data_IF_595881074353
#
_entry.id   IF_595881074353
#
_cell.length_a   1.000
_cell.length_b   1.000
_cell.length_c   1.000
_cell.angle_alpha   90.00
_cell.angle_beta   90.00
_cell.angle_gamma   90.00
#
_symmetry.space_group_name_H-M   'P 1'
#
loop_
_entity.id
_entity.type
_entity.pdbx_description
1 polymer ?
#
# COMPACT_ATOMS: atom_id res chain seq x y z
N UNK A 1 -5.86 25.69 -50.08
CA UNK A 1 -4.61 25.74 -49.18
C UNK A 1 -5.16 26.02 -47.96
N UNK A 2 -6.01 26.82 -47.80
CA UNK A 2 -6.60 27.75 -46.50
C UNK A 2 -7.20 26.27 -45.69
N UNK A 3 -8.30 25.41 -46.31
CA UNK A 3 -8.86 24.24 -45.56
C UNK A 3 -8.24 23.33 -44.87
N UNK A 4 -7.35 22.99 -45.71
CA UNK A 4 -6.38 22.04 -44.84
C UNK A 4 -5.41 22.48 -43.65
N UNK A 5 -4.91 23.86 -43.55
CA UNK A 5 -4.35 24.76 -42.39
C UNK A 5 -5.62 24.87 -41.36
N UNK A 6 -6.58 24.93 -41.89
CA UNK A 6 -8.06 25.36 -40.60
C UNK A 6 -8.42 23.56 -40.02
N UNK A 7 -8.31 22.70 -40.98
CA UNK A 7 -8.67 21.49 -40.64
C UNK A 7 -7.34 20.74 -39.28
N UNK A 8 -6.12 21.22 -39.45
CA UNK A 8 -5.05 20.52 -38.61
C UNK A 8 -5.08 21.90 -37.41
N UNK A 9 -5.57 22.98 -37.51
CA UNK A 9 -5.95 23.90 -36.55
C UNK A 9 -6.71 23.08 -35.48
N UNK A 10 -7.77 22.79 -36.23
CA UNK A 10 -8.86 22.08 -35.52
C UNK A 10 -8.76 20.65 -34.93
N UNK A 11 -7.23 20.59 -35.47
CA UNK A 11 -7.34 19.11 -34.90
C UNK A 11 -6.43 19.21 -33.73
N UNK A 12 -5.47 20.34 -33.82
CA UNK A 12 -4.36 20.11 -32.88
C UNK A 12 -4.88 21.47 -31.22
N UNK A 13 -6.03 21.83 -31.43
CA UNK A 13 -7.22 22.25 -30.36
C UNK A 13 -7.80 20.97 -29.76
N UNK A 14 -8.38 20.29 -31.06
CA UNK A 14 -8.58 19.21 -29.91
C UNK A 14 -8.10 18.41 -29.52
N UNK A 15 -6.80 17.73 -29.65
CA UNK A 15 -5.66 17.59 -29.05
C UNK A 15 -5.40 17.84 -27.61
N UNK A 16 -4.87 19.32 -27.87
CA UNK A 16 -4.84 20.39 -26.56
C UNK A 16 -5.81 19.93 -25.58
N UNK A 17 -6.94 20.04 -25.59
CA UNK A 17 -7.82 20.08 -24.92
C UNK A 17 -8.15 18.72 -24.63
N UNK A 18 -7.75 17.61 -25.38
CA UNK A 18 -8.41 16.37 -24.61
C UNK A 18 -6.62 16.35 -24.00
N UNK A 19 -5.63 16.71 -24.22
CA UNK A 19 -4.52 16.25 -23.15
C UNK A 19 -4.85 17.25 -21.93
N UNK A 20 -5.43 18.41 -21.97
CA UNK A 20 -5.88 19.20 -20.86
C UNK A 20 -6.54 18.39 -19.97
N UNK A 21 -7.58 18.16 -20.73
CA UNK A 21 -8.96 17.15 -19.68
C UNK A 21 -8.31 15.55 -19.47
N UNK A 22 -7.46 15.04 -20.18
CA UNK A 22 -6.84 14.00 -19.31
C UNK A 22 -5.98 14.67 -17.93
N UNK A 23 -5.27 15.42 -18.04
CA UNK A 23 -4.36 16.13 -16.91
C UNK A 23 -5.22 16.44 -16.03
N UNK A 24 -6.69 17.26 -16.18
CA UNK A 24 -7.22 17.64 -15.08
C UNK A 24 -8.08 16.02 -13.99
N UNK A 25 -8.45 15.79 -14.89
CA UNK A 25 -8.87 14.15 -14.91
C UNK A 25 -7.85 13.49 -14.01
N UNK A 26 -6.47 13.33 -14.07
CA UNK A 26 -5.37 12.34 -13.67
C UNK A 26 -5.32 13.65 -12.10
N UNK A 27 -5.03 15.09 -12.25
CA UNK A 27 -5.05 15.96 -10.73
C UNK A 27 -5.88 15.80 -10.35
N UNK A 28 -7.18 15.82 -10.68
CA UNK A 28 -8.53 15.17 -9.64
C UNK A 28 -8.40 13.92 -9.09
N UNK A 29 -7.93 12.70 -9.45
CA UNK A 29 -8.03 11.58 -9.18
C UNK A 29 -6.96 11.59 -8.54
N UNK A 30 -5.91 11.88 -8.36
CA UNK A 30 -4.48 11.70 -7.46
C UNK A 30 -4.66 12.81 -6.26
N UNK A 31 -5.39 14.09 -6.33
CA UNK A 31 -5.74 14.57 -5.25
C UNK A 31 -6.80 14.19 -4.55
N UNK A 32 -7.62 13.66 -4.82
CA UNK A 32 -8.84 12.29 -4.35
C UNK A 32 -8.42 11.32 -3.91
N UNK A 33 -7.65 10.30 -4.39
CA UNK A 33 -6.47 9.11 -3.78
C UNK A 33 -5.74 9.57 -3.35
N UNK A 34 -4.90 10.59 -2.85
CA UNK A 34 -4.49 11.06 -1.50
C UNK A 34 -5.09 11.77 -0.49
N UNK A 35 -6.38 12.60 -0.54
CA UNK A 35 -7.12 12.77 0.13
C UNK A 35 -7.64 11.81 1.56
N UNK A 36 -8.29 10.66 0.47
CA UNK A 36 -8.69 9.74 1.14
C UNK A 36 -8.13 9.10 1.85
N UNK A 37 -6.93 8.59 2.11
CA UNK A 37 -5.85 8.05 2.80
C UNK A 37 -5.00 8.68 3.61
N UNK A 38 -4.73 10.15 3.13
CA UNK A 38 -3.72 11.62 4.06
C UNK A 38 -4.56 12.01 5.01
N UNK A 39 -6.10 12.37 4.85
CA UNK A 39 -6.81 12.98 5.50
C UNK A 39 -6.83 12.23 6.58
N UNK A 40 -7.41 10.78 7.22
CA UNK A 40 -7.52 9.87 8.19
C UNK A 40 -5.98 10.07 8.63
N UNK A 41 -4.75 9.80 8.18
CA UNK A 41 -3.82 9.61 9.05
C UNK A 41 -3.48 11.05 9.76
N UNK A 42 -3.55 12.15 8.87
CA UNK A 42 -3.06 13.32 9.15
C UNK A 42 -4.44 13.91 10.54
N UNK A 43 -5.35 13.60 10.44
CA UNK A 43 -6.13 13.83 11.67
C UNK A 43 -5.96 12.69 12.39
N UNK A 44 -5.46 11.67 12.61
CA UNK A 44 -4.60 10.59 13.35
C UNK A 44 -3.69 11.47 14.11
N UNK A 45 -2.75 11.65 13.15
CA UNK A 45 -1.01 11.90 13.42
C UNK A 45 -1.70 13.49 14.52
N UNK A 46 -2.56 14.20 14.33
CA UNK A 46 -2.82 15.66 14.58
C UNK A 46 -3.10 15.14 16.53
N UNK A 47 -4.06 14.24 16.34
CA UNK A 47 -4.68 13.51 17.78
C UNK A 47 -3.85 12.73 18.67
N UNK A 48 -2.47 11.94 18.07
CA UNK A 48 -1.63 11.79 18.47
C UNK A 48 -0.77 12.61 19.32
N UNK A 49 0.20 13.49 18.54
CA UNK A 49 0.53 14.66 18.70
C UNK A 49 0.29 15.55 19.83
N UNK A 50 -1.08 16.05 19.52
CA UNK A 50 -2.20 16.31 19.82
C UNK A 50 -2.11 16.07 21.77
N UNK A 51 -1.43 15.27 21.45
CA UNK A 51 -1.96 14.09 22.96
C UNK A 51 -3.95 13.82 23.65
N UNK A 52 -4.33 13.56 22.36
CA UNK A 52 -5.77 14.18 23.02
C UNK A 52 -6.61 12.76 23.62
N UNK A 53 -7.19 13.31 25.16
CA UNK A 53 -7.48 12.28 25.92
C UNK A 53 -7.98 11.53 25.84
N UNK A 54 -9.49 10.62 25.13
CA UNK A 54 -10.27 10.23 24.68
C UNK A 54 -8.95 9.18 23.73
N UNK A 55 -8.54 9.83 22.91
CA UNK A 55 -7.70 8.83 22.25
C UNK A 55 -6.60 7.93 23.01
N UNK A 56 -5.78 8.70 24.09
CA UNK A 56 -5.07 8.21 25.13
C UNK A 56 -5.62 7.43 25.64
N UNK A 57 -6.74 7.80 26.01
CA UNK A 57 -7.33 6.56 27.50
C UNK A 57 -7.85 5.37 26.27
N UNK A 58 -8.43 5.34 24.83
CA UNK A 58 -8.60 4.40 24.46
C UNK A 58 -6.98 3.29 24.36
N UNK A 59 -6.07 3.77 24.21
CA UNK A 59 -5.05 3.37 23.84
C UNK A 59 -4.25 2.49 25.12
N UNK A 60 -4.32 3.28 25.98
CA UNK A 60 -4.27 2.93 27.24
C UNK A 60 -5.06 1.70 27.83
N UNK A 61 -6.33 1.64 27.96
CA UNK A 61 -6.93 0.64 27.72
C UNK A 61 -6.84 -0.28 27.51
N UNK A 62 -7.46 -0.27 25.84
CA UNK A 62 -6.64 -1.58 25.58
C UNK A 62 -5.56 -2.89 25.52
N UNK A 63 -4.34 -1.52 25.92
CA UNK A 63 -3.04 -2.37 25.66
C UNK A 63 -2.92 -2.47 27.24
N UNK A 64 -3.64 -2.56 28.46
CA UNK A 64 -3.83 -2.99 29.77
C UNK A 64 -4.46 -4.48 29.49
N UNK A 65 -5.92 -4.19 29.09
CA UNK A 65 -6.71 -5.03 29.01
C UNK A 65 -6.34 -6.70 28.40
N UNK A 66 -5.35 -6.17 27.01
CA UNK A 66 -4.79 -7.49 25.91
C UNK A 66 -3.52 -7.82 26.64
N UNK A 67 -2.76 -6.85 27.55
CA UNK A 67 -1.36 -7.78 28.61
C UNK A 67 -1.63 -8.24 29.34
N UNK A 68 -3.00 -8.20 30.06
CA UNK A 68 -3.41 -8.82 31.30
C UNK A 68 -4.22 -10.38 30.77
N UNK A 69 -4.52 -10.11 29.77
CA UNK A 69 -5.04 -11.28 28.92
C UNK A 69 -4.17 -12.02 28.95
N UNK A 70 -2.96 -11.80 27.99
CA UNK A 70 -2.00 -12.31 27.65
C UNK A 70 -1.09 -12.53 28.65
N UNK A 71 -1.16 -12.17 29.74
CA UNK A 71 -0.48 -12.89 31.32
C UNK A 71 -1.07 -14.12 31.87
N UNK A 72 -2.53 -13.86 31.84
CA UNK A 72 -3.13 -15.03 32.20
C UNK A 72 -3.13 -16.47 31.26
N UNK A 73 -2.76 -16.37 29.70
CA UNK A 73 -3.02 -17.43 28.97
C UNK A 73 -1.26 -17.18 27.92
N UNK A 74 -0.30 -18.00 29.10
CA UNK A 74 0.44 -18.13 27.69
C UNK A 74 0.80 -19.25 26.86
N UNK A 75 -0.32 -20.30 26.78
CA UNK A 75 -0.15 -20.69 25.15
C UNK A 75 -0.56 -19.77 24.24
N UNK A 76 -1.66 -18.85 24.71
CA UNK A 76 -2.25 -17.54 23.38
C UNK A 76 -0.72 -17.09 23.08
N UNK A 77 -0.47 -16.33 24.03
CA UNK A 77 0.90 -15.70 23.57
C UNK A 77 1.60 -15.95 23.08
N UNK A 78 2.09 -17.24 22.99
CA UNK A 78 3.52 -17.78 22.43
C UNK A 78 2.88 -17.70 21.10
N UNK A 79 1.22 -18.22 20.95
CA UNK A 79 0.65 -18.42 19.44
C UNK A 79 0.84 -16.81 18.89
N UNK A 80 0.79 -16.33 19.89
CA UNK A 80 0.83 -14.48 18.94
C UNK A 80 2.35 -14.31 18.67
N UNK A 81 3.31 -14.73 19.02
CA UNK A 81 4.65 -14.35 19.36
C UNK A 81 4.90 -15.50 17.97
N UNK A 82 4.96 -16.46 17.74
CA UNK A 82 5.32 -16.99 16.48
C UNK A 82 4.53 -16.62 15.62
N UNK A 83 3.27 -16.23 15.17
CA UNK A 83 2.81 -15.28 13.99
C UNK A 83 3.36 -13.98 14.14
N UNK A 84 3.74 -13.17 15.00
CA UNK A 84 4.19 -12.00 14.83
C UNK A 84 5.99 -11.95 14.17
N UNK A 85 6.16 -12.95 14.63
CA UNK A 85 8.10 -12.94 14.73
C UNK A 85 8.58 -14.12 13.59
N UNK A 86 6.99 -15.04 12.99
CA UNK A 86 7.92 -16.26 12.11
C UNK A 86 7.09 -15.91 10.98
N UNK A 87 5.42 -16.02 10.90
CA UNK A 87 5.08 -16.01 9.63
C UNK A 87 4.62 -14.37 9.39
N UNK A 88 4.47 -13.36 10.17
CA UNK A 88 4.15 -12.03 9.63
C UNK A 88 5.28 -10.96 10.12
N UNK A 89 6.36 -11.89 10.38
CA UNK A 89 7.51 -10.91 10.74
C UNK A 89 8.05 -10.16 9.32
N UNK A 90 8.57 -8.64 9.39
CA UNK A 90 8.10 -7.55 8.23
C UNK A 90 9.76 -8.11 7.25
N UNK A 91 10.67 -8.78 8.17
CA UNK A 91 11.52 -8.72 6.95
C UNK A 91 11.13 -9.89 6.16
N UNK A 92 10.65 -11.30 6.50
CA UNK A 92 9.84 -12.66 6.00
C UNK A 92 8.81 -11.87 4.88
N UNK A 93 7.96 -11.06 5.04
CA UNK A 93 7.07 -10.46 4.19
C UNK A 93 7.89 -9.30 3.12
N UNK A 94 8.65 -8.57 2.86
CA UNK A 94 9.34 -7.67 2.35
C UNK A 94 10.10 -8.87 1.41
N UNK A 95 11.03 -9.83 2.06
CA UNK A 95 11.49 -11.18 1.46
C UNK A 95 11.20 -11.59 0.38
N UNK A 96 9.53 -12.11 0.44
CA UNK A 96 8.63 -12.66 -0.29
C UNK A 96 8.10 -11.77 -1.32
N UNK A 97 8.36 -10.35 -0.91
CA UNK A 97 7.67 -9.35 -2.30
C UNK A 97 8.97 -8.74 -2.81
N UNK A 98 9.97 -9.17 -2.07
CA UNK A 98 11.79 -9.18 -3.17
C UNK A 98 11.59 -10.39 -3.98
N UNK A 99 11.24 -11.34 -3.66
CA UNK A 99 11.19 -12.47 -4.70
C UNK A 99 10.15 -12.39 -5.85
N UNK A 100 9.18 -12.32 -5.43
CA UNK A 100 7.98 -11.37 -6.13
C UNK A 100 8.36 -10.34 -7.49
N UNK A 101 8.72 -10.04 -6.82
CA UNK A 101 9.77 -8.42 -7.63
C UNK A 101 10.74 -8.97 -8.71
N UNK A 102 12.08 -9.98 -8.43
CA UNK A 102 12.64 -10.80 -8.73
C UNK A 102 12.05 -11.68 -10.00
N UNK A 103 10.75 -12.07 -9.93
CA UNK A 103 9.94 -13.32 -10.73
C UNK A 103 9.32 -12.15 -11.85
N UNK A 104 9.03 -10.85 -11.48
CA UNK A 104 8.61 -10.06 -12.13
C UNK A 104 9.55 -9.47 -13.37
N UNK A 105 10.74 -9.23 -12.91
CA UNK A 105 11.95 -8.85 -13.94
C UNK A 105 12.23 -10.07 -14.80
N UNK A 106 11.97 -11.19 -14.41
CA UNK A 106 12.84 -12.74 -14.80
C UNK A 106 11.10 -12.82 -16.35
N UNK A 107 9.74 -12.37 -15.90
CA UNK A 107 8.76 -12.87 -16.52
C UNK A 107 8.26 -10.97 -17.80
N UNK A 108 9.60 -10.24 -17.37
CA UNK A 108 9.86 -9.35 -18.70
C UNK A 108 8.59 -7.50 -18.22
N UNK A 109 7.69 -8.16 -17.30
CA UNK A 109 6.78 -7.21 -16.43
C UNK A 109 7.44 -5.98 -15.80
N UNK A 110 8.80 -5.57 -16.53
CA UNK A 110 9.48 -4.24 -15.77
C UNK A 110 8.53 -3.20 -14.83
N UNK A 111 7.75 -2.63 -15.35
CA UNK A 111 6.78 -1.32 -14.80
C UNK A 111 5.87 -2.04 -14.21
N UNK A 112 5.04 -3.11 -13.67
CA UNK A 112 4.67 -4.39 -12.43
C UNK A 112 6.18 -4.32 -11.38
N UNK A 113 7.28 -4.67 -11.94
CA UNK A 113 8.34 -5.01 -10.85
C UNK A 113 8.77 -3.67 -10.25
N UNK A 114 8.69 -2.68 -11.32
CA UNK A 114 9.14 -1.13 -10.56
C UNK A 114 7.95 -0.56 -9.85
N UNK A 115 6.45 -0.82 -9.94
CA UNK A 115 5.76 -1.07 -8.99
C UNK A 115 5.72 -1.76 -7.82
N UNK A 116 6.08 -2.78 -7.53
CA UNK A 116 5.71 -3.15 -6.39
C UNK A 116 7.20 -2.68 -5.46
N UNK A 117 8.31 -2.52 -6.14
CA UNK A 117 9.55 -2.04 -5.30
C UNK A 117 9.47 -0.63 -5.17
N UNK A 118 8.37 0.28 -6.26
CA UNK A 118 8.70 1.36 -4.94
C UNK A 118 7.12 1.25 -4.05
N UNK A 119 6.59 0.72 -4.28
CA UNK A 119 5.25 0.97 -3.65
C UNK A 119 6.45 0.35 -2.12
N UNK A 120 6.89 -1.00 -2.06
CA UNK A 120 7.26 -1.64 -0.92
C UNK A 120 8.51 -0.54 -0.33
N UNK A 121 9.63 -0.05 -1.29
CA UNK A 121 10.51 0.92 -0.66
C UNK A 121 10.03 2.04 0.11
N UNK A 122 8.64 2.91 -0.84
CA UNK A 122 8.53 4.29 -0.30
C UNK A 122 7.28 3.65 1.13
N UNK A 123 6.97 2.88 1.41
CA UNK A 123 6.28 2.12 2.02
C UNK A 123 6.99 2.09 3.23
N UNK A 124 8.42 1.46 3.59
CA UNK A 124 9.84 1.59 4.42
C UNK A 124 10.21 2.91 4.79
N UNK A 125 10.60 3.59 3.46
CA UNK A 125 10.90 4.81 4.17
C UNK A 125 10.29 5.90 4.67
N UNK A 126 9.12 5.96 4.20
CA UNK A 126 7.87 7.01 5.04
C UNK A 126 7.60 6.46 6.02
N UNK A 127 7.37 5.13 6.13
CA UNK A 127 7.26 4.66 7.54
C UNK A 127 8.34 4.88 8.72
N UNK A 128 9.47 4.91 8.44
CA UNK A 128 10.89 5.36 9.04
C UNK A 128 10.61 7.04 9.40
N UNK A 129 10.53 7.60 8.03
CA UNK A 129 10.53 8.96 8.08
C UNK A 129 9.78 9.48 9.31
N UNK A 130 8.41 9.37 8.90
CA UNK A 130 7.11 9.87 10.41
C UNK A 130 7.47 8.81 11.59
N UNK A 131 8.60 7.46 11.36
CA UNK A 131 8.18 7.30 13.28
C UNK A 131 9.85 8.24 13.80
N UNK A 132 10.83 8.58 13.08
CA UNK A 132 11.86 9.53 13.25
C UNK A 132 11.41 11.32 13.82
N UNK A 133 9.71 11.27 13.03
CA UNK A 133 9.51 12.78 12.75
C UNK A 133 8.51 12.79 14.70
N UNK A 134 7.75 11.59 14.37
CA UNK A 134 6.65 11.64 15.76
C UNK A 134 7.39 11.25 17.13
N UNK A 135 8.50 10.30 16.84
CA UNK A 135 9.59 9.57 18.32
C UNK A 135 8.70 9.26 19.35
N UNK A 136 6.94 8.85 19.03
CA UNK A 136 6.09 8.49 19.98
C UNK A 136 7.01 7.43 20.98
N UNK A 137 6.90 7.29 22.53
CA UNK A 137 7.11 6.13 23.00
C UNK A 137 6.57 5.09 23.34
N UNK A 138 6.60 4.08 23.52
CA UNK A 138 5.71 2.73 23.64
C UNK A 138 5.20 2.54 24.26
N UNK A 139 3.89 1.03 24.73
CA UNK A 139 3.34 1.32 26.07
C UNK A 139 4.66 0.71 26.98
N UNK A 140 4.35 1.63 27.85
CA UNK A 140 5.12 1.71 29.24
C UNK A 140 3.95 0.38 30.23
N UNK A 141 4.26 -0.96 30.13
CA UNK A 141 3.41 -2.04 31.27
C UNK A 141 4.09 -2.33 32.62
N UNK A 142 3.79 -2.17 33.71
CA UNK A 142 4.10 -2.90 34.46
C UNK A 142 4.76 -4.53 34.23
N UNK A 143 4.55 -5.09 34.16
CA UNK A 143 4.80 -6.86 33.04
C UNK A 143 4.42 -6.55 31.96
N UNK A 144 5.42 -6.09 30.97
CA UNK A 144 5.54 -6.40 29.61
C UNK A 144 5.63 -8.11 29.14
N UNK A 145 4.74 -7.89 28.30
CA UNK A 145 4.94 -9.61 27.93
C UNK A 145 5.84 -9.68 26.38
N UNK A 146 6.38 -8.86 25.86
CA UNK A 146 7.29 -8.35 25.19
C UNK A 146 7.74 -7.11 24.94
N UNK A 147 9.12 -6.90 24.56
CA UNK A 147 10.09 -5.79 24.03
C UNK A 147 10.39 -5.85 22.67
N UNK A 148 10.46 -4.25 22.52
CA UNK A 148 10.83 -3.65 20.96
C UNK A 148 11.12 -2.85 21.31
N UNK A 149 12.71 -2.21 20.32
CA UNK A 149 12.99 -1.21 20.56
C UNK A 149 12.40 0.14 19.42
N UNK A 150 13.07 0.88 20.27
CA UNK A 150 12.83 2.49 19.23
C UNK A 150 11.26 2.87 19.12
N UNK A 151 10.80 3.97 18.67
CA UNK A 151 9.79 4.59 18.71
C UNK A 151 8.32 3.63 18.17
N UNK A 152 6.84 4.10 18.74
CA UNK A 152 6.17 3.58 18.58
C UNK A 152 5.11 3.58 17.36
N UNK A 153 4.98 5.18 16.99
CA UNK A 153 4.20 5.43 15.77
C UNK A 153 4.93 5.80 14.80
N UNK A 154 4.31 5.44 13.36
CA UNK A 154 2.99 4.33 12.95
C UNK A 154 3.78 2.84 12.99
N UNK A 155 2.68 1.94 13.32
CA UNK A 155 3.40 0.27 13.58
C UNK A 155 3.65 -0.16 12.12
N UNK A 156 5.81 -0.31 12.38
CA UNK A 156 5.95 -0.91 11.04
C UNK A 156 5.79 -2.23 10.42
N UNK A 157 5.02 -3.15 11.29
CA UNK A 157 4.27 -4.10 11.07
C UNK A 157 3.31 -4.21 10.39
N UNK A 158 2.43 -3.32 11.11
CA UNK A 158 1.06 -2.77 10.24
C UNK A 158 1.14 -2.83 8.77
N UNK A 159 1.91 -1.91 8.80
CA UNK A 159 2.26 -0.86 7.65
C UNK A 159 3.21 -1.61 6.69
N UNK A 160 3.67 -2.76 6.99
CA UNK A 160 4.61 -3.60 5.74
C UNK A 160 3.51 -4.41 5.12
N UNK A 161 2.76 -4.91 6.28
CA UNK A 161 1.74 -6.20 6.26
C UNK A 161 0.22 -5.37 5.34
N UNK A 162 0.43 -4.34 5.63
CA UNK A 162 -0.97 -3.51 4.61
C UNK A 162 -0.12 -3.32 2.97
N UNK A 163 1.12 -3.00 2.86
CA UNK A 163 1.85 -2.98 1.44
C UNK A 163 2.34 -4.30 1.18
N UNK A 164 2.74 -5.20 1.89
CA UNK A 164 2.74 -6.48 0.82
C UNK A 164 1.83 -7.28 0.84
N UNK A 165 1.00 -7.30 1.54
CA UNK A 165 -0.68 -7.94 1.26
C UNK A 165 -1.32 -7.27 -0.02
N UNK A 166 -1.09 -6.08 -0.23
CA UNK A 166 -1.64 -5.44 -1.00
C UNK A 166 -0.78 -5.48 -2.35
N UNK A 167 0.39 -5.49 -2.36
CA UNK A 167 1.51 -5.65 -3.45
C UNK A 167 1.07 -7.49 -4.03
N UNK A 168 1.53 -8.17 -3.41
CA UNK A 168 0.66 -9.94 -3.74
C UNK A 168 -0.56 -9.83 -4.29
N UNK A 169 -1.13 -9.84 -3.44
CA UNK A 169 -2.82 -9.98 -3.57
C UNK A 169 -2.78 -9.16 -5.14
N UNK A 170 -2.57 -7.61 -5.55
CA UNK A 170 -3.07 -7.12 -6.69
C UNK A 170 -2.03 -7.63 -7.78
N UNK A 171 -0.62 -8.07 -7.50
CA UNK A 171 0.18 -8.69 -8.70
C UNK A 171 -0.62 -10.39 -8.84
N UNK A 172 -0.70 -11.13 -7.87
CA UNK A 172 -1.16 -12.28 -8.16
C UNK A 172 -2.53 -12.68 -8.81
N UNK A 173 -3.65 -12.00 -8.05
CA UNK A 173 -5.18 -12.10 -8.20
C UNK A 173 -5.34 -12.00 -9.44
N UNK A 174 -4.92 -11.64 -10.99
CA UNK A 174 -5.21 -12.22 -12.40
C UNK A 174 -4.91 -13.43 -12.31
N UNK A 175 -3.92 -14.17 -11.79
CA UNK A 175 -3.19 -15.67 -12.37
C UNK A 175 -4.75 -16.28 -11.25
N UNK A 176 -5.48 -15.56 -10.43
CA UNK A 176 -6.43 -16.61 -9.41
C UNK A 176 -7.63 -17.37 -10.54
N UNK A 177 -8.12 -18.36 -10.24
CA UNK A 177 -9.35 -18.37 -10.81
C UNK A 177 -10.43 -17.65 -10.33
N UNK A 178 -11.23 -17.08 -10.67
CA UNK A 178 -12.45 -16.05 -10.33
C UNK A 178 -13.28 -16.30 -9.12
N UNK A 179 -13.13 -17.61 -9.10
CA UNK A 179 -14.38 -18.63 -8.11
C UNK A 179 -13.55 -18.00 -6.31
N UNK A 180 -11.91 -18.19 -6.20
CA UNK A 180 -11.21 -18.67 -5.49
C UNK A 180 -10.53 -16.96 -5.38
N UNK A 181 -11.06 -15.89 -6.21
CA UNK A 181 -10.47 -14.51 -5.50
C UNK A 181 -11.60 -13.78 -4.23
N UNK A 182 -12.47 -13.96 -3.57
CA UNK A 182 -13.08 -13.55 -2.59
C UNK A 182 -11.85 -14.11 -1.31
N UNK A 183 -11.40 -15.36 -1.83
CA UNK A 183 -10.67 -16.08 -0.29
C UNK A 183 -9.16 -15.65 -0.18
N UNK A 184 -8.82 -14.62 -1.52
CA UNK A 184 -7.52 -14.34 -1.58
C UNK A 184 -7.60 -12.87 -1.02
N UNK A 185 -9.10 -12.05 -0.79
CA UNK A 185 -9.43 -10.91 -0.47
C UNK A 185 -9.15 -10.94 1.32
N UNK A 186 -10.38 -12.31 1.56
CA UNK A 186 -9.99 -13.08 2.76
C UNK A 186 -9.55 -12.82 3.44
N UNK A 187 -7.98 -13.97 3.05
CA UNK A 187 -6.98 -14.41 3.30
C UNK A 187 -5.61 -12.55 3.93
N UNK A 188 -5.98 -11.72 2.79
CA UNK A 188 -5.25 -10.41 2.81
C UNK A 188 -5.48 -9.60 3.93
N UNK A 189 -6.87 -9.35 3.92
CA UNK A 189 -7.33 -8.83 5.20
C UNK A 189 -7.48 -9.38 6.33
N UNK A 190 -7.24 -10.81 6.69
CA UNK A 190 -7.22 -11.20 7.76
C UNK A 190 -6.14 -11.41 8.22
N UNK A 191 -5.10 -11.34 7.55
CA UNK A 191 -3.36 -10.96 7.77
C UNK A 191 -3.03 -9.51 7.88
N UNK A 192 -3.29 -8.92 7.25
CA UNK A 192 -3.14 -7.31 7.69
C UNK A 192 -4.16 -7.25 9.13
N UNK A 193 -5.39 -7.42 9.10
CA UNK A 193 -5.95 -7.29 10.97
C UNK A 193 -5.04 -8.12 11.97
N UNK A 194 -5.02 -9.37 11.62
CA UNK A 194 -4.07 -10.35 12.60
C UNK A 194 -2.54 -9.75 12.68
N UNK A 195 -1.96 -9.46 12.16
CA UNK A 195 -0.35 -8.60 12.61
C UNK A 195 -0.83 -7.00 13.11
N UNK A 196 -1.96 -6.10 13.07
CA UNK A 196 -2.05 -5.50 14.13
C UNK A 196 -2.44 -5.80 15.22
N UNK A 197 -3.51 -6.89 15.60
CA UNK A 197 -3.65 -7.46 16.32
C UNK A 197 -2.97 -8.45 17.20
N UNK A 198 -1.60 -8.57 16.90
CA UNK A 198 -0.90 -9.05 17.90
C UNK A 198 0.28 -7.76 18.10
N UNK A 199 0.26 -7.35 17.27
CA UNK A 199 1.17 -5.98 17.89
C UNK A 199 0.90 -5.30 19.19
N UNK A 200 -0.79 -5.16 18.98
CA UNK A 200 -1.49 -4.74 20.59
C UNK A 200 -1.65 -6.05 21.23
N UNK A 201 -1.84 -6.93 21.34
CA UNK A 201 -2.15 -8.04 22.11
C UNK A 201 -0.74 -8.12 23.05
N UNK A 202 0.56 -8.28 21.91
CA UNK A 202 2.18 -8.03 23.04
C UNK A 202 2.36 -6.99 23.67
N UNK A 203 1.63 -5.80 23.56
CA UNK A 203 1.36 -4.73 24.22
C UNK A 203 3.00 -3.76 23.71
N UNK A 204 3.24 -3.92 22.04
CA UNK A 204 4.88 -3.27 21.98
C UNK A 204 3.90 -2.10 20.98
N UNK A 205 2.82 -2.10 20.85
CA UNK A 205 2.46 -0.67 19.56
C UNK A 205 0.84 -0.34 20.47
N UNK A 206 0.59 0.84 20.42
CA UNK A 206 -0.90 1.36 20.89
C UNK A 206 -1.58 1.16 19.73
N UNK A 207 -3.08 0.95 19.68
CA UNK A 207 -3.95 0.49 19.05
C UNK A 207 -3.89 1.56 17.86
N UNK A 208 -3.89 3.09 17.95
CA UNK A 208 -3.63 4.37 17.14
C UNK A 208 -1.92 4.14 16.23
N UNK A 209 -1.14 3.42 16.83
CA UNK A 209 0.13 3.31 16.03
C UNK A 209 -0.49 2.47 14.60
N UNK A 210 -1.15 1.66 15.30
CA UNK A 210 -1.35 0.29 14.15
C UNK A 210 -2.63 0.64 13.02
N UNK A 211 -3.26 1.77 13.76
CA UNK A 211 -4.76 2.09 12.39
C UNK A 211 -3.31 3.09 11.94
N UNK A 212 -2.56 3.92 12.42
CA UNK A 212 -1.60 4.48 11.84
C UNK A 212 -0.66 4.31 10.73
N UNK A 213 -0.34 2.73 10.51
CA UNK A 213 0.25 2.30 10.22
C UNK A 213 -0.71 1.38 9.10
N UNK A 214 -1.59 1.13 9.10
CA UNK A 214 -2.77 0.98 8.11
C UNK A 214 -2.87 1.86 7.20
N UNK A 215 -3.25 3.35 7.77
CA UNK A 215 -3.66 4.30 6.83
C UNK A 215 -2.74 4.95 5.95
N UNK A 216 -1.38 4.90 6.41
CA UNK A 216 -0.03 5.62 5.78
C UNK A 216 0.11 4.00 4.61
N UNK A 217 0.23 2.90 4.83
CA UNK A 217 0.30 1.89 4.30
C UNK A 217 -1.04 1.85 2.97
N UNK A 218 -1.76 2.10 3.24
CA UNK A 218 -2.96 2.16 2.02
C UNK A 218 -2.55 3.93 1.43
N UNK A 219 -2.10 4.65 2.00
CA UNK A 219 -2.18 5.69 0.86
C UNK A 219 -1.11 5.43 0.15
N UNK A 220 0.12 4.80 0.61
CA UNK A 220 1.25 4.19 -0.57
C UNK A 220 0.55 3.34 -1.26
N UNK A 221 0.08 2.54 -0.84
CA UNK A 221 -0.55 1.50 -2.14
C UNK A 221 -1.35 2.67 -3.20
N UNK A 222 -2.32 3.51 -2.89
CA UNK A 222 -3.50 3.73 -3.38
C UNK A 222 -2.56 4.96 -4.57
N UNK A 223 -1.98 5.45 -3.73
CA UNK A 223 -0.87 6.46 -5.02
C UNK A 223 -0.42 6.04 -5.84
N UNK A 224 0.85 4.78 -5.52
CA UNK A 224 1.38 4.36 -6.56
C UNK A 224 0.58 3.45 -7.48
N UNK A 225 -0.45 2.91 -7.32
CA UNK A 225 -1.89 1.85 -8.01
C UNK A 225 -1.89 2.90 -8.71
N UNK A 226 -2.48 3.88 -8.44
CA UNK A 226 -3.28 5.23 -9.23
C UNK A 226 -2.16 5.99 -10.04
N UNK A 227 -0.48 5.98 -10.06
CA UNK A 227 0.22 6.65 -10.93
C UNK A 227 0.81 5.34 -11.64
N UNK A 228 0.31 4.37 -11.45
CA UNK A 228 0.87 3.12 -12.13
C UNK A 228 -0.40 2.62 -13.69
N UNK A 229 -1.70 3.23 -12.95
CA UNK A 229 -2.93 3.12 -13.35
C UNK A 229 -3.12 4.48 -14.81
N UNK A 230 -2.74 5.25 -14.24
CA UNK A 230 -2.32 6.75 -14.72
C UNK A 230 -1.58 6.01 -16.19
N UNK A 231 -0.94 5.37 -16.22
CA UNK A 231 0.47 5.04 -16.89
C UNK A 231 0.06 4.08 -18.19
N UNK A 232 -0.77 3.35 -17.18
CA UNK A 232 -1.75 2.12 -18.57
C UNK A 232 -2.54 2.94 -19.66
N UNK A 233 -3.41 3.57 -18.59
CA UNK A 233 -4.01 4.79 -19.35
C UNK A 233 -3.78 5.35 -20.62
N UNK A 234 -2.64 5.58 -20.14
CA UNK A 234 -1.54 6.43 -21.67
C UNK A 234 -1.51 5.68 -22.09
N UNK A 235 -0.91 4.09 -21.52
CA UNK A 235 -0.49 3.42 -22.91
C UNK A 235 -1.67 2.61 -23.58
N UNK A 236 -2.81 3.35 -23.72
CA UNK A 236 -4.03 2.89 -24.59
C UNK A 236 -5.18 1.52 -23.71
N UNK A 237 -4.28 0.88 -22.50
CA UNK A 237 -4.78 -0.18 -21.59
C UNK A 237 -6.04 -0.19 -21.07
N UNK A 238 -6.74 -0.99 -20.75
CA UNK A 238 -7.99 -0.76 -20.67
C UNK A 238 -7.82 -0.44 -19.05
N UNK A 239 -8.65 0.28 -17.81
CA UNK A 239 -8.48 0.33 -17.03
C UNK A 239 -8.64 -1.33 -16.22
N UNK A 240 -8.21 -1.89 -15.19
CA UNK A 240 -8.19 -2.80 -14.60
C UNK A 240 -9.55 -2.85 -13.33
N UNK A 241 -10.00 -3.85 -13.14
CA UNK A 241 -11.36 -3.64 -12.16
C UNK A 241 -10.17 -4.22 -10.99
N UNK A 242 -10.54 -3.82 -9.44
CA UNK A 242 -10.39 -4.36 -8.50
C UNK A 242 -10.11 -5.73 -8.08
N UNK A 243 -11.42 -6.43 -8.69
CA UNK A 243 -11.44 -7.73 -8.76
C UNK A 243 -10.87 -8.55 -10.02
N UNK A 244 -9.68 -7.47 -10.80
CA UNK A 244 -8.89 -8.51 -11.81
C UNK A 244 -7.09 -8.55 -11.39
N UNK A 245 -6.75 -7.55 -10.52
CA UNK A 245 -5.65 -7.17 -10.46
C UNK A 245 -4.99 -6.37 -10.93
N UNK A 246 -3.70 -5.72 -10.93
CA UNK A 246 -3.12 -4.27 -11.58
C UNK A 246 -2.72 -4.89 -12.73
N UNK A 247 -2.30 -5.77 -13.22
CA UNK A 247 -2.24 -6.55 -14.24
C UNK A 247 -2.81 -7.31 -15.11
N UNK A 248 -4.02 -7.56 -15.30
CA UNK A 248 -4.42 -8.80 -16.22
C UNK A 248 -3.68 -9.17 -17.30
N UNK A 249 -3.42 -8.76 -17.86
CA UNK A 249 -2.20 -9.20 -18.90
C UNK A 249 -1.16 -9.95 -18.44
N UNK A 250 -0.71 -10.40 -17.18
CA UNK A 250 0.53 -10.89 -16.36
C UNK A 250 0.59 -12.33 -16.98
N UNK A 251 -1.05 -12.84 -17.14
CA UNK A 251 -1.28 -14.27 -18.07
C UNK A 251 -0.80 -14.40 -19.11
N UNK A 252 -0.57 -13.37 -20.04
CA UNK A 252 0.02 -13.72 -21.63
C UNK A 252 1.89 -13.52 -21.62
N UNK A 253 1.74 -14.38 -22.78
CA UNK A 253 3.51 -14.52 -23.61
C UNK A 253 3.95 -13.47 -23.20
N UNK A 254 3.66 -11.86 -23.44
CA UNK A 254 4.29 -10.37 -23.39
C UNK A 254 3.08 -9.75 -22.99
N UNK A 255 3.90 -9.90 -21.36
CA UNK A 255 2.86 -9.14 -20.18
C UNK A 255 3.12 -7.40 -20.44
N UNK A 256 4.43 -6.70 -20.99
CA UNK A 256 4.72 -5.38 -21.08
C UNK A 256 4.16 -4.98 -22.79
N UNK A 257 3.39 -3.69 -22.87
CA UNK A 257 3.21 -3.61 -24.63
C UNK A 257 4.81 -2.95 -26.04
N UNK A 258 4.57 -3.81 -26.81
CA UNK A 258 5.81 -3.00 -27.46
C UNK A 258 6.22 -1.46 -27.51
N UNK A 259 7.67 -0.79 -27.48
CA UNK A 259 7.93 0.45 -27.40
C UNK A 259 7.32 0.76 -28.41
N UNK A 260 6.63 1.83 -28.44
CA UNK A 260 5.72 2.46 -29.15
C UNK A 260 7.26 2.84 -30.08
N UNK A 261 7.47 2.21 -31.55
CA UNK A 261 8.16 2.87 -32.89
C UNK A 261 7.22 4.26 -32.85
N UNK A 262 8.01 5.18 -32.54
CA UNK A 262 8.11 6.91 -32.98
C UNK A 262 8.30 6.47 -34.41
N UNK A 263 7.19 6.23 -35.20
CA UNK A 263 7.28 6.70 -36.76
C UNK A 263 8.02 7.70 -36.44
N UNK A 264 9.27 8.08 -37.07
CA UNK A 264 10.63 9.51 -37.09
C UNK A 264 9.70 9.30 -38.81
N UNK A 265 8.83 10.27 -38.87
CA UNK A 265 8.23 11.14 -39.99
C UNK A 265 8.87 10.89 -40.98
N UNK A 266 8.83 10.00 -42.36
CA UNK A 266 9.49 10.06 -43.57
C UNK A 266 8.46 11.80 -44.06
N UNK A 267 9.33 12.79 -43.80
CA UNK A 267 8.63 13.57 -44.84
C UNK A 267 9.36 13.60 -45.98
N UNK A 268 8.34 13.80 -47.02
CA UNK A 268 8.84 13.38 -48.44
C UNK A 268 9.27 14.90 -48.72
#
# INVERSE_FOLDING_TARGET
MVVRATAQRLGDLRRRRAADRRFGVHLLGSVAVAAVAAVPFGLLLVLVEGRWQPLRRLDARTARRLNETALDHPAWTDTLRFLSDRVWDPVTLRTIVALLTVWLLYRRAWRLAAWSAVTATAGGLIGLLVKTLVERARPSLEDPVAHAPGFSFPSGHAMTATTSFAILLLVLLPMVPRALRPLCWGIAVVSVVGVGFTRIALGVHWFSDVVGGWLLGLAVVALTTWAFEAWRHDAGRRPAGLSEGLEPELTGAHPEPAPAVRKRGEHP
#
